data_IF_096458786743
#
_entry.id   IF_096458786743
#
_cell.length_a   1.000
_cell.length_b   1.000
_cell.length_c   1.000
_cell.angle_alpha   90.00
_cell.angle_beta   90.00
_cell.angle_gamma   90.00
#
_symmetry.space_group_name_H-M   'P 1'
#
loop_
_entity.id
_entity.type
_entity.pdbx_description
1 polymer ?
#
# COMPACT_ATOMS: atom_id res chain seq x y z
N UNK A 1 -4.88 -33.31 5.33
CA UNK A 1 -6.57 -33.21 5.57
C UNK A 1 -6.74 -32.54 6.79
N UNK A 2 -7.36 -31.19 5.97
CA UNK A 2 -8.62 -30.06 6.40
C UNK A 2 -9.04 -29.32 5.27
N UNK A 3 -9.72 -29.10 4.89
CA UNK A 3 -10.00 -28.44 3.47
C UNK A 3 -11.17 -26.88 4.49
N UNK A 4 -10.41 -26.15 4.24
CA UNK A 4 -10.92 -24.92 4.48
C UNK A 4 -12.28 -24.45 4.30
N UNK A 5 -13.47 -24.92 4.60
CA UNK A 5 -14.70 -24.43 4.37
C UNK A 5 -14.70 -22.81 4.53
N UNK A 6 -15.09 -22.24 3.76
CA UNK A 6 -15.45 -20.90 3.73
C UNK A 6 -16.77 -20.64 3.97
N UNK A 7 -17.55 -19.99 4.71
CA UNK A 7 -18.56 -20.02 5.09
C UNK A 7 -19.17 -18.54 4.83
N UNK A 8 -20.01 -17.86 4.68
CA UNK A 8 -21.18 -16.99 4.69
C UNK A 8 -22.19 -17.05 4.13
N UNK A 9 -23.15 -17.83 4.69
CA UNK A 9 -24.65 -18.05 3.92
C UNK A 9 -24.45 -19.82 4.02
N UNK A 10 -23.69 -20.63 4.45
CA UNK A 10 -23.80 -22.00 4.49
C UNK A 10 -23.88 -22.81 3.24
N UNK A 11 -24.25 -22.42 2.31
CA UNK A 11 -24.35 -22.35 1.07
C UNK A 11 -22.73 -22.89 0.28
N UNK A 12 -22.27 -23.55 0.41
CA UNK A 12 -20.69 -24.02 -0.63
C UNK A 12 -21.36 -24.16 -2.09
N UNK A 13 -21.04 -23.66 -2.96
CA UNK A 13 -20.93 -24.21 -4.61
C UNK A 13 -20.30 -25.09 -5.05
N UNK A 14 -21.42 -25.79 -5.24
CA UNK A 14 -20.37 -27.34 -6.48
C UNK A 14 -19.62 -26.58 -7.13
N UNK A 15 -18.56 -27.70 -8.06
CA UNK A 15 -18.00 -27.34 -9.08
C UNK A 15 -18.78 -26.83 -10.09
N UNK A 16 -19.79 -27.78 -10.50
CA UNK A 16 -21.08 -27.46 -11.59
C UNK A 16 -21.61 -26.14 -11.13
N UNK A 17 -22.02 -25.46 -10.03
CA UNK A 17 -22.85 -24.52 -10.19
C UNK A 17 -21.77 -23.29 -10.25
N UNK A 18 -19.84 -23.26 -10.03
CA UNK A 18 -19.09 -22.33 -10.06
C UNK A 18 -19.28 -22.43 -11.40
N UNK A 19 -18.79 -23.26 -12.13
CA UNK A 19 -18.73 -23.26 -13.52
C UNK A 19 -20.06 -22.57 -14.50
N UNK A 20 -21.54 -22.77 -14.22
CA UNK A 20 -22.54 -21.92 -14.36
C UNK A 20 -21.94 -20.92 -14.21
N UNK A 21 -22.06 -20.21 -12.73
CA UNK A 21 -21.57 -18.62 -12.62
C UNK A 21 -21.00 -17.69 -13.46
N UNK A 22 -19.44 -18.70 -13.95
CA UNK A 22 -18.46 -18.49 -14.65
C UNK A 22 -19.74 -18.05 -16.56
N UNK A 23 -20.27 -19.49 -16.98
CA UNK A 23 -21.30 -18.98 -17.92
C UNK A 23 -21.80 -17.85 -18.31
N UNK A 24 -22.51 -17.47 -17.05
CA UNK A 24 -24.05 -16.41 -17.30
C UNK A 24 -22.88 -14.82 -17.20
N UNK A 25 -21.61 -15.24 -16.30
CA UNK A 25 -20.99 -13.69 -16.57
C UNK A 25 -20.64 -13.20 -17.78
N UNK A 26 -20.39 -14.32 -18.60
CA UNK A 26 -20.22 -14.22 -20.35
C UNK A 26 -22.05 -14.09 -21.01
N UNK A 27 -22.74 -13.39 -20.54
CA UNK A 27 -24.35 -13.30 -21.04
C UNK A 27 -23.48 -11.95 -21.47
N UNK A 28 -24.72 -11.68 -22.43
CA UNK A 28 -25.06 -10.14 -23.17
C UNK A 28 -25.91 -9.19 -22.42
N UNK A 29 -27.03 -10.26 -21.50
CA UNK A 29 -28.16 -9.54 -20.76
C UNK A 29 -27.17 -8.94 -19.65
N UNK A 30 -27.35 -7.29 -19.46
CA UNK A 30 -27.07 -6.71 -18.50
C UNK A 30 -27.42 -7.21 -16.69
N UNK A 31 -29.07 -7.14 -17.14
CA UNK A 31 -29.71 -7.66 -16.13
C UNK A 31 -29.11 -9.06 -15.43
N UNK A 32 -28.81 -9.97 -15.87
CA UNK A 32 -27.85 -10.84 -15.97
C UNK A 32 -27.07 -11.07 -15.30
N UNK A 33 -26.22 -10.11 -16.24
CA UNK A 33 -24.79 -10.15 -15.85
C UNK A 33 -24.56 -9.83 -14.16
N UNK A 34 -25.65 -8.48 -13.88
CA UNK A 34 -25.07 -7.56 -12.63
C UNK A 34 -26.03 -8.63 -11.68
N UNK A 35 -27.14 -9.66 -11.59
CA UNK A 35 -27.59 -10.51 -10.84
C UNK A 35 -26.27 -11.43 -9.84
N UNK A 36 -25.60 -12.31 -10.94
CA UNK A 36 -24.81 -12.60 -11.02
C UNK A 36 -23.56 -12.40 -10.51
N UNK A 37 -23.35 -10.92 -10.87
CA UNK A 37 -22.26 -10.03 -10.00
C UNK A 37 -22.24 -9.62 -8.72
N UNK A 38 -23.40 -9.53 -8.32
CA UNK A 38 -24.03 -9.41 -6.80
C UNK A 38 -23.87 -10.49 -5.64
N UNK A 39 -24.12 -11.60 -6.64
CA UNK A 39 -23.93 -12.92 -6.17
C UNK A 39 -22.47 -13.48 -6.08
N UNK A 40 -22.16 -13.37 -6.48
CA UNK A 40 -20.48 -13.74 -6.42
C UNK A 40 -19.92 -12.66 -5.92
N UNK A 41 -19.79 -11.65 -5.74
CA UNK A 41 -19.66 -10.49 -4.40
C UNK A 41 -20.14 -10.71 -3.35
N UNK A 42 -21.14 -11.61 -2.99
CA UNK A 42 -21.77 -12.27 -1.48
C UNK A 42 -21.41 -12.87 -1.14
N UNK A 43 -20.27 -13.81 -1.62
CA UNK A 43 -19.34 -14.41 -1.37
C UNK A 43 -18.14 -13.88 -0.59
N UNK A 44 -18.15 -12.79 -0.81
CA UNK A 44 -17.01 -12.17 -0.77
C UNK A 44 -14.98 -12.57 -0.97
N UNK A 45 -13.95 -12.56 -0.27
CA UNK A 45 -12.65 -12.87 -0.80
C UNK A 45 -12.61 -14.46 -1.09
N UNK A 46 -13.31 -15.58 -0.51
CA UNK A 46 -13.12 -16.79 -1.12
C UNK A 46 -13.53 -16.92 -2.36
N UNK A 47 -14.44 -16.06 -3.05
CA UNK A 47 -14.85 -16.42 -4.76
C UNK A 47 -13.38 -16.03 -5.50
N UNK A 48 -12.45 -15.17 -4.99
CA UNK A 48 -11.87 -15.44 -5.80
C UNK A 48 -10.49 -16.03 -5.97
N UNK A 49 -10.45 -16.68 -5.22
CA UNK A 49 -9.96 -18.22 -5.09
C UNK A 49 -10.21 -19.56 -6.51
N UNK A 50 -11.57 -19.27 -6.69
CA UNK A 50 -12.11 -20.39 -8.03
C UNK A 50 -12.29 -19.49 -9.26
N UNK A 51 -12.15 -17.87 -9.41
CA UNK A 51 -12.24 -16.71 -10.25
C UNK A 51 -11.30 -16.84 -10.96
N UNK A 52 -9.73 -17.03 -10.14
CA UNK A 52 -8.52 -16.88 -10.49
C UNK A 52 -8.40 -18.05 -11.40
N UNK A 53 -9.20 -18.87 -11.59
CA UNK A 53 -8.84 -20.52 -12.94
C UNK A 53 -9.31 -19.69 -13.98
N UNK A 54 -10.19 -18.50 -14.23
CA UNK A 54 -10.69 -18.05 -15.30
C UNK A 54 -9.94 -17.07 -15.18
N UNK A 55 -9.50 -16.11 -15.09
CA UNK A 55 -9.12 -14.92 -15.67
C UNK A 55 -7.99 -14.78 -16.30
N UNK A 56 -7.49 -15.50 -16.87
CA UNK A 56 -6.59 -15.77 -18.20
C UNK A 56 -7.54 -16.21 -19.38
N UNK A 57 -9.09 -16.22 -19.21
CA UNK A 57 -9.95 -16.79 -20.62
C UNK A 57 -9.73 -15.93 -22.34
N UNK A 58 -9.67 -16.72 -23.60
CA UNK A 58 -9.68 -16.07 -24.11
C UNK A 58 -10.67 -14.87 -24.36
N UNK A 59 -11.78 -14.96 -24.34
CA UNK A 59 -13.15 -13.94 -23.89
C UNK A 59 -12.66 -12.80 -23.30
N UNK A 60 -12.29 -11.35 -24.22
CA UNK A 60 -11.82 -10.55 -23.76
C UNK A 60 -12.69 -9.80 -22.52
N UNK A 61 -14.15 -10.10 -22.78
CA UNK A 61 -15.41 -9.59 -22.08
C UNK A 61 -15.40 -10.43 -21.04
N UNK A 62 -15.77 -11.49 -20.80
CA UNK A 62 -15.66 -12.11 -19.90
C UNK A 62 -14.24 -12.67 -18.70
N UNK A 63 -13.11 -11.89 -19.66
CA UNK A 63 -11.97 -11.97 -18.42
C UNK A 63 -12.03 -10.53 -18.11
N UNK A 64 -12.41 -9.25 -18.65
CA UNK A 64 -12.29 -8.02 -18.04
C UNK A 64 -13.09 -8.36 -16.95
N UNK A 65 -14.24 -8.63 -16.62
CA UNK A 65 -15.76 -9.00 -16.00
C UNK A 65 -15.22 -9.42 -14.64
N UNK A 66 -14.44 -10.92 -15.14
CA UNK A 66 -13.95 -11.43 -14.11
C UNK A 66 -12.79 -10.66 -13.53
N UNK A 67 -11.67 -10.45 -13.64
CA UNK A 67 -11.12 -9.30 -12.96
C UNK A 67 -11.52 -8.45 -12.46
N UNK A 68 -12.41 -7.66 -12.95
CA UNK A 68 -12.81 -6.53 -11.89
C UNK A 68 -13.69 -7.38 -10.97
N UNK A 69 -14.33 -8.27 -10.59
CA UNK A 69 -15.00 -8.97 -9.54
C UNK A 69 -13.56 -8.88 -8.61
N UNK A 70 -12.62 -9.91 -8.78
CA UNK A 70 -11.69 -10.32 -8.14
C UNK A 70 -10.81 -9.09 -8.06
N UNK A 71 -10.98 -7.81 -8.29
CA UNK A 71 -9.87 -6.65 -7.74
C UNK A 71 -11.11 -6.33 -6.56
N UNK A 72 -12.25 -6.11 -7.36
CA UNK A 72 -13.01 -5.50 -6.01
C UNK A 72 -13.55 -6.36 -4.80
N UNK A 73 -13.21 -7.63 -4.66
CA UNK A 73 -13.29 -9.11 -3.75
C UNK A 73 -11.60 -8.68 -3.03
N UNK A 74 -10.83 -8.00 -3.33
CA UNK A 74 -9.32 -7.86 -2.79
C UNK A 74 -9.50 -6.55 -2.25
N UNK A 75 -9.76 -5.70 -2.69
CA UNK A 75 -10.07 -3.71 -2.43
C UNK A 75 -11.19 -4.08 -1.25
N UNK A 76 -12.31 -5.04 -1.46
CA UNK A 76 -12.97 -4.80 0.20
C UNK A 76 -12.11 -5.50 1.25
N UNK A 77 -11.51 -6.62 1.08
CA UNK A 77 -10.64 -7.30 2.06
C UNK A 77 -9.52 -5.96 2.38
N UNK A 78 -8.84 -5.64 1.92
CA UNK A 78 -7.96 -4.74 1.73
C UNK A 78 -8.33 -3.59 2.87
N UNK A 79 -9.56 -2.55 2.61
CA UNK A 79 -10.28 -2.15 3.31
C UNK A 79 -10.36 -2.42 4.82
N UNK A 80 -11.02 -3.51 4.95
CA UNK A 80 -11.14 -4.09 5.87
C UNK A 80 -10.29 -4.45 6.93
N UNK A 81 -9.15 -4.83 6.09
CA UNK A 81 -7.79 -4.90 7.29
C UNK A 81 -6.93 -3.85 7.44
N UNK A 82 -7.29 -2.77 6.83
CA UNK A 82 -6.65 -1.49 6.88
C UNK A 82 -7.19 -1.02 7.96
N UNK A 83 -8.80 -1.12 8.16
CA UNK A 83 -9.58 -0.11 9.32
C UNK A 83 -9.22 -0.92 10.63
N UNK A 84 -9.20 -2.59 10.10
CA UNK A 84 -9.08 -3.53 11.39
C UNK A 84 -7.49 -3.25 12.03
N UNK A 85 -6.31 -3.09 11.23
CA UNK A 85 -5.47 -2.72 11.69
C UNK A 85 -5.16 -1.42 12.62
N UNK A 86 -5.89 -0.06 11.87
CA UNK A 86 -5.71 1.17 12.81
C UNK A 86 -6.77 0.81 13.66
N UNK A 87 -7.42 0.56 14.26
CA UNK A 87 -8.67 0.41 15.15
C UNK A 87 -7.89 -0.92 16.51
N UNK A 88 -6.67 -1.41 15.88
CA UNK A 88 -5.87 -2.30 17.03
C UNK A 88 -4.71 -1.59 17.86
N UNK A 89 -4.45 -0.81 16.86
CA UNK A 89 -3.07 -0.42 16.72
C UNK A 89 -3.07 0.80 18.13
N UNK A 90 -2.77 0.16 19.09
CA UNK A 90 -2.57 0.68 20.28
C UNK A 90 -0.99 1.13 20.36
N UNK A 91 -0.11 1.23 21.26
CA UNK A 91 1.42 1.53 21.22
C UNK A 91 2.51 1.51 20.58
N UNK A 92 2.24 0.26 19.54
CA UNK A 92 3.23 -0.43 19.02
C UNK A 92 2.82 -0.32 17.67
N UNK A 93 2.73 0.57 16.97
CA UNK A 93 2.36 1.48 15.12
C UNK A 93 3.76 0.78 14.29
N UNK A 94 3.32 -0.30 13.61
CA UNK A 94 4.21 -0.18 12.70
C UNK A 94 3.80 0.15 11.40
N UNK A 95 4.33 1.39 11.00
CA UNK A 95 4.48 2.04 10.17
C UNK A 95 4.94 1.37 8.70
N UNK A 96 5.67 0.30 8.19
CA UNK A 96 5.54 -0.28 7.20
C UNK A 96 4.52 -0.73 6.90
N UNK A 97 3.78 -1.76 7.90
CA UNK A 97 2.88 -2.13 7.53
C UNK A 97 1.28 -1.60 7.40
N UNK A 98 1.87 -0.21 8.07
CA UNK A 98 0.23 0.89 7.98
C UNK A 98 0.42 0.64 6.22
N UNK A 99 1.76 1.66 5.56
CA UNK A 99 1.63 1.69 4.38
C UNK A 99 1.06 1.37 3.50
N UNK A 100 1.44 -0.02 3.60
CA UNK A 100 1.45 -1.55 2.50
C UNK A 100 -0.43 -1.55 3.20
N UNK A 101 -0.85 -1.59 3.98
CA UNK A 101 -2.35 -1.88 4.02
C UNK A 101 -2.91 -0.56 3.37
N UNK A 102 -2.53 0.70 3.56
CA UNK A 102 -3.04 1.94 2.71
C UNK A 102 -2.64 1.58 1.70
N UNK A 103 -2.18 0.98 0.68
CA UNK A 103 -1.39 0.98 -0.52
C UNK A 103 -2.83 -0.12 -1.56
N UNK A 104 -2.81 -1.28 -0.35
CA UNK A 104 -3.50 -2.20 -0.98
C UNK A 104 -4.87 -1.60 -0.71
N UNK A 105 -5.77 -0.86 -0.35
CA UNK A 105 -6.88 -0.30 -1.10
C UNK A 105 -7.56 0.46 -2.07
N UNK A 106 -5.96 1.10 -2.46
CA UNK A 106 -6.19 1.09 -4.19
C UNK A 106 -5.33 0.14 -4.77
N UNK A 107 -4.31 -0.36 -4.31
CA UNK A 107 -3.45 -1.91 -5.63
C UNK A 107 -3.76 -2.74 -4.75
N UNK A 108 -5.14 -3.74 -4.59
CA UNK A 108 -5.36 -5.05 -3.51
C UNK A 108 -4.64 -6.06 -4.19
N UNK A 109 -3.78 -6.10 -5.18
CA UNK A 109 -2.82 -7.52 -5.67
C UNK A 109 -1.83 -7.45 -5.37
N UNK A 110 -1.17 -6.02 -4.86
CA UNK A 110 0.18 -5.76 -4.46
C UNK A 110 0.87 -7.05 -3.29
N UNK A 111 1.79 -7.67 -3.73
CA UNK A 111 2.33 -8.37 -2.86
C UNK A 111 3.58 -7.86 -1.94
N UNK A 112 2.68 -7.84 -0.72
CA UNK A 112 3.66 -6.99 0.64
C UNK A 112 5.33 -7.47 1.00
N UNK A 113 5.29 -8.86 0.66
CA UNK A 113 6.46 -9.86 0.92
C UNK A 113 7.54 -9.36 0.24
N UNK A 114 6.80 -9.04 -1.35
CA UNK A 114 8.04 -8.63 -2.45
C UNK A 114 8.53 -6.95 -2.39
N UNK A 115 7.80 -5.97 -1.47
CA UNK A 115 8.36 -4.73 -1.23
C UNK A 115 8.80 -4.99 0.25
N UNK A 116 8.57 -5.32 1.00
CA UNK A 116 9.31 -5.83 2.33
C UNK A 116 10.82 -6.47 2.25
N UNK A 117 11.02 -7.29 1.36
CA UNK A 117 12.48 -8.09 0.86
C UNK A 117 13.29 -6.87 -0.05
N UNK A 118 12.37 -6.10 -0.84
CA UNK A 118 12.94 -5.23 -1.19
C UNK A 118 13.75 -3.61 -0.42
N UNK A 119 12.68 -3.56 0.62
CA UNK A 119 13.19 -2.74 1.35
C UNK A 119 14.15 -3.18 2.76
N UNK A 120 13.91 -4.55 2.66
CA UNK A 120 14.98 -5.09 3.62
C UNK A 120 16.27 -5.12 2.96
N UNK A 121 16.42 -4.91 1.57
CA UNK A 121 17.92 -4.76 1.01
C UNK A 121 18.74 -3.46 0.75
N UNK A 122 17.39 -2.52 0.80
CA UNK A 122 18.08 -1.08 1.17
C UNK A 122 18.69 -0.88 2.96
N UNK A 123 18.04 -1.64 3.54
CA UNK A 123 18.11 -1.36 4.99
C UNK A 123 19.42 -2.08 5.43
N UNK A 124 19.56 -3.33 4.32
CA UNK A 124 20.83 -4.30 5.18
C UNK A 124 22.27 -2.89 4.26
N UNK A 125 22.12 -2.43 2.57
CA UNK A 125 23.38 -1.86 2.49
C UNK A 125 23.52 -1.00 3.25
N UNK A 126 22.37 0.03 3.79
CA UNK A 126 22.25 1.55 4.87
C UNK A 126 23.29 1.33 5.63
N UNK A 127 22.95 -0.65 6.61
CA UNK A 127 23.46 -0.49 7.65
C UNK A 127 24.48 -0.46 7.85
N UNK A 128 25.36 -1.24 6.75
CA UNK A 128 27.03 -1.55 6.66
C UNK A 128 27.70 -0.34 6.47
N UNK A 129 27.00 0.85 5.86
CA UNK A 129 27.66 2.07 5.71
C UNK A 129 27.80 2.91 7.12
N UNK A 130 26.01 2.78 7.88
CA UNK A 130 25.99 3.72 9.09
C UNK A 130 26.57 3.07 10.10
N UNK A 131 26.89 1.56 10.28
CA UNK A 131 27.62 0.98 11.39
C UNK A 131 29.07 2.05 11.23
N UNK A 132 29.78 2.63 10.34
CA UNK A 132 30.27 3.03 10.70
C UNK A 132 30.66 4.96 10.70
N UNK A 133 29.08 5.39 10.78
CA UNK A 133 28.71 6.85 11.02
C UNK A 133 29.23 7.19 12.31
N UNK A 134 28.87 9.17 12.87
CA UNK A 134 28.92 9.04 14.22
C UNK A 134 28.36 10.22 14.70
N UNK A 135 27.40 10.56 13.84
CA UNK A 135 26.56 11.64 13.92
C UNK A 135 25.29 11.20 13.11
N UNK A 136 24.12 11.91 13.39
CA UNK A 136 22.71 11.42 12.55
C UNK A 136 23.21 12.24 11.37
N UNK A 137 23.64 13.13 11.34
CA UNK A 137 23.66 13.99 9.49
C UNK A 137 24.12 12.94 8.88
N UNK A 138 25.22 11.85 9.25
CA UNK A 138 26.17 11.28 8.38
C UNK A 138 25.32 9.84 8.06
N UNK A 139 24.01 9.63 8.92
CA UNK A 139 23.16 8.46 8.38
C UNK A 139 22.58 8.98 7.22
N UNK A 140 21.98 10.57 7.73
CA UNK A 140 21.08 10.89 6.85
C UNK A 140 21.75 11.00 5.35
N UNK A 141 22.62 11.08 5.29
CA UNK A 141 24.28 11.57 3.95
C UNK A 141 24.06 9.99 3.35
N UNK A 142 24.39 9.02 4.18
CA UNK A 142 24.35 7.75 3.79
C UNK A 142 23.02 7.09 3.06
N UNK A 143 21.73 7.20 3.42
CA UNK A 143 20.49 6.91 3.42
C UNK A 143 19.97 7.81 1.87
N UNK A 144 20.73 9.09 1.60
CA UNK A 144 20.03 9.67 0.37
C UNK A 144 21.05 9.36 -0.18
N UNK A 145 22.16 8.89 -0.43
CA UNK A 145 23.05 8.27 -1.73
C UNK A 145 22.19 7.02 -2.19
N UNK A 146 22.22 6.17 -0.82
CA UNK A 146 21.58 4.88 -1.31
C UNK A 146 20.26 5.38 -2.14
N UNK A 147 19.31 6.23 -1.63
CA UNK A 147 18.18 6.13 -2.20
C UNK A 147 18.15 6.55 -3.67
N UNK A 148 19.04 8.14 -3.55
CA UNK A 148 18.50 8.71 -4.55
C UNK A 148 19.75 8.51 -5.83
N UNK A 149 20.99 8.46 -5.45
CA UNK A 149 22.25 8.01 -5.75
C UNK A 149 22.13 6.51 -6.62
N UNK A 150 21.87 6.30 -6.05
CA UNK A 150 23.01 4.00 -6.13
C UNK A 150 20.91 3.57 -6.62
N UNK A 151 19.66 3.99 -5.89
CA UNK A 151 18.64 3.42 -6.69
C UNK A 151 17.67 3.98 -7.27
N UNK A 152 18.72 5.50 -7.62
CA UNK A 152 17.82 6.48 -8.66
C UNK A 152 16.76 6.55 -8.13
N UNK A 153 16.00 6.90 -6.78
CA UNK A 153 14.53 7.71 -6.85
C UNK A 153 14.75 8.77 -7.01
N UNK A 154 13.87 9.72 -8.09
CA UNK A 154 13.89 10.92 -8.27
C UNK A 154 12.49 11.86 -8.14
N UNK A 155 12.44 13.07 -7.98
CA UNK A 155 10.70 13.33 -7.70
C UNK A 155 10.73 13.58 -9.60
N UNK A 156 9.01 13.40 -9.34
CA UNK A 156 7.96 13.47 -10.70
C UNK A 156 7.57 14.97 -11.02
N UNK A 157 7.89 15.82 -11.44
CA UNK A 157 7.53 17.30 -11.55
C UNK A 157 6.22 16.73 -12.94
N UNK A 158 6.60 15.88 -13.70
CA UNK A 158 5.77 16.01 -15.21
C UNK A 158 4.02 15.39 -14.05
N UNK A 159 4.27 14.62 -13.06
CA UNK A 159 2.66 14.08 -12.63
C UNK A 159 2.58 14.54 -11.43
N UNK A 160 2.91 15.88 -10.55
CA UNK A 160 2.93 16.31 -9.59
C UNK A 160 1.55 16.11 -8.98
N UNK A 161 0.56 15.87 -9.41
CA UNK A 161 -1.03 16.07 -9.44
C UNK A 161 -1.81 14.48 -9.34
N UNK A 162 -0.60 13.67 -9.47
CA UNK A 162 -1.01 12.40 -9.55
C UNK A 162 -1.16 11.66 -8.22
N UNK A 163 -2.48 11.52 -7.56
CA UNK A 163 -2.34 11.00 -6.06
C UNK A 163 -1.43 9.72 -6.31
N UNK A 164 -1.39 8.84 -7.26
CA UNK A 164 -1.08 7.23 -7.16
C UNK A 164 0.38 7.66 -6.46
N UNK A 165 1.37 8.75 -6.61
CA UNK A 165 2.43 8.94 -6.23
C UNK A 165 3.25 9.00 -4.76
N UNK A 166 1.87 8.90 -3.74
CA UNK A 166 1.41 9.34 -2.86
C UNK A 166 2.11 7.87 -2.02
N UNK A 167 1.65 6.31 -2.95
CA UNK A 167 1.63 4.97 -2.75
C UNK A 167 2.97 4.55 -2.68
N UNK A 168 3.65 3.94 -1.89
CA UNK A 168 4.78 2.91 -1.65
C UNK A 168 5.19 2.44 -2.55
N UNK A 169 4.15 1.58 -3.35
CA UNK A 169 4.50 0.94 -4.24
C UNK A 169 4.98 1.00 -5.15
N UNK A 170 3.71 2.63 -5.71
CA UNK A 170 3.98 2.86 -6.87
C UNK A 170 5.16 3.93 -6.89
N UNK A 171 5.96 4.49 -5.71
CA UNK A 171 7.15 5.16 -5.72
C UNK A 171 8.41 3.70 -6.08
N UNK A 172 8.11 2.91 -5.19
CA UNK A 172 9.36 1.78 -5.52
C UNK A 172 9.67 1.12 -6.81
N UNK A 173 8.32 1.16 -7.36
CA UNK A 173 8.05 0.57 -8.55
C UNK A 173 8.84 1.21 -9.73
N UNK A 174 7.98 2.70 -9.16
CA UNK A 174 8.79 3.72 -10.48
C UNK A 174 9.98 4.71 -10.18
N UNK A 175 10.56 4.01 -8.97
CA UNK A 175 11.15 5.33 -8.30
C UNK A 175 11.23 6.21 -8.56
N UNK A 176 10.29 6.97 -8.57
CA UNK A 176 9.42 8.05 -8.75
C UNK A 176 8.50 8.32 -7.46
N UNK A 177 9.04 9.69 -7.12
CA UNK A 177 7.56 9.95 -5.92
C UNK A 177 7.39 11.54 -6.19
N UNK A 178 6.17 12.19 -5.13
CA UNK A 178 6.01 13.43 -5.34
C UNK A 178 6.72 14.24 -5.05
N UNK A 179 7.14 15.44 -5.98
CA UNK A 179 7.97 16.41 -6.09
C UNK A 179 7.53 17.12 -4.19
N UNK A 180 8.18 17.67 -3.37
CA UNK A 180 8.05 18.32 -2.65
C UNK A 180 8.04 19.54 -3.09
N UNK A 181 6.78 20.51 -3.18
CA UNK A 181 6.50 21.68 -3.49
C UNK A 181 8.08 22.81 -3.03
N UNK A 182 8.09 22.40 -2.08
CA UNK A 182 9.35 23.38 -0.96
C UNK A 182 10.43 22.87 -1.74
N UNK A 183 11.02 22.36 -3.23
CA UNK A 183 11.95 22.37 -3.19
C UNK A 183 12.43 22.04 -4.92
N UNK A 184 12.42 23.65 -5.56
CA UNK A 184 12.86 23.76 -6.66
C UNK A 184 14.12 23.11 -7.24
N UNK A 185 14.05 22.16 -8.18
CA UNK A 185 15.51 22.04 -8.74
C UNK A 185 16.85 22.14 -8.79
N UNK A 186 17.54 22.58 -8.44
CA UNK A 186 18.80 22.99 -8.64
C UNK A 186 19.85 22.17 -8.36
N UNK A 187 20.68 21.85 -9.50
CA UNK A 187 21.63 20.93 -9.45
C UNK A 187 23.07 20.87 -8.76
N UNK A 188 22.88 21.63 -7.78
CA UNK A 188 24.14 21.70 -6.59
C UNK A 188 23.56 22.17 -5.44
N UNK A 189 23.49 21.35 -4.61
CA UNK A 189 23.75 21.93 -3.06
C UNK A 189 23.71 20.55 -2.02
N UNK A 190 24.73 20.84 -1.54
CA UNK A 190 24.77 19.52 -0.21
C UNK A 190 23.63 19.40 0.55
N UNK A 191 23.25 18.85 1.42
CA UNK A 191 21.85 18.80 2.05
C UNK A 191 22.58 18.93 3.68
N UNK A 192 22.15 20.26 3.75
CA UNK A 192 21.69 20.57 5.29
C UNK A 192 20.08 20.22 6.08
N UNK A 193 20.02 19.08 6.53
CA UNK A 193 18.93 19.12 6.90
C UNK A 193 18.26 19.73 7.82
N UNK A 194 17.32 20.89 7.54
CA UNK A 194 16.43 21.59 8.10
C UNK A 194 15.09 20.47 8.67
N UNK A 195 15.47 19.85 9.99
CA UNK A 195 14.09 19.32 10.80
C UNK A 195 13.08 20.37 11.07
N UNK A 196 12.39 20.94 9.96
CA UNK A 196 11.46 21.48 10.93
C UNK A 196 10.39 20.99 12.18
N UNK A 197 11.27 21.88 13.48
CA UNK A 197 10.64 20.86 14.64
C UNK A 197 8.73 21.63 14.52
N UNK A 198 8.27 20.16 14.61
CA UNK A 198 7.05 20.17 15.42
C UNK A 198 6.89 19.11 16.54
N UNK A 199 7.68 19.62 17.51
CA UNK A 199 7.50 19.17 18.85
C UNK A 199 7.35 20.62 19.57
N UNK A 200 5.51 20.74 19.53
CA UNK A 200 4.96 21.63 20.76
C UNK A 200 3.69 21.27 20.75
N UNK A 201 3.21 20.67 21.16
CA UNK A 201 1.83 20.23 21.46
C UNK A 201 1.64 19.67 23.16
N UNK A 202 2.44 20.58 23.95
CA UNK A 202 1.76 20.39 25.13
C UNK A 202 1.72 21.95 25.60
N UNK A 203 0.22 22.36 26.68
CA UNK A 203 -0.31 23.61 27.14
C UNK A 203 -0.01 23.30 28.12
N UNK A 204 1.18 23.01 29.23
CA UNK A 204 1.27 23.45 30.51
C UNK A 204 2.44 22.69 31.17
N UNK A 205 3.21 23.54 30.93
CA UNK A 205 4.13 23.73 32.55
C UNK A 205 5.93 24.66 31.77
N UNK A 206 5.53 25.99 31.88
CA UNK A 206 6.68 26.80 32.30
C UNK A 206 6.06 28.16 32.63
N UNK A 207 5.55 28.45 34.27
CA UNK A 207 5.56 29.59 34.70
C UNK A 207 7.42 29.74 35.07
N UNK A 208 7.60 30.59 34.91
CA UNK A 208 8.85 31.25 35.55
C UNK A 208 9.00 32.98 34.21
N UNK A 209 9.41 34.35 34.79
CA UNK A 209 10.41 34.18 36.17
C UNK A 209 9.79 35.47 36.83
N UNK A 210 10.44 35.56 37.37
CA UNK A 210 11.05 37.04 38.54
C UNK A 210 12.41 36.49 39.71
N UNK A 211 13.52 37.08 39.23
CA UNK A 211 14.26 37.62 39.75
C UNK A 211 13.67 38.85 40.76
N UNK A 212 14.22 38.95 42.02
CA UNK A 212 15.09 40.48 42.25
C UNK A 212 15.77 40.07 43.32
N UNK A 213 16.63 40.90 43.77
CA UNK A 213 17.55 40.99 44.63
C UNK A 213 16.79 41.63 46.12
N UNK A 214 17.48 40.95 47.30
CA UNK A 214 18.07 41.82 47.77
C UNK A 214 18.08 40.78 49.07
#
# INVERSE_FOLDING_TARGET
MRQSDTTISGKTLTPSQKTALITLLGDEDPAIYKQVRELILSFGVSASEWLTKYAGTEDLVLRRRINEIIYKLHQEKSDEEFLSFCLKCGDQFNIEKAVFLLAQTEFPLIEYETYCAQLDNYAHEALQEVLFTRTCLQIVEVLNEIIFERHHFVPDFDHSTNPELHYINVVLDRKKGQPNHSRPALPVYRPTLEITHRANNNPRTLSMPYTNEH
#
